data_IF_136690315781
#
_entry.id   IF_136690315781
#
_cell.length_a   1.000
_cell.length_b   1.000
_cell.length_c   1.000
_cell.angle_alpha   90.00
_cell.angle_beta   90.00
_cell.angle_gamma   90.00
#
_symmetry.space_group_name_H-M   'P 1'
#
loop_
_entity.id
_entity.type
_entity.pdbx_description
1 polymer ?
#
# COMPACT_ATOMS: atom_id res chain seq x y z
N UNK A 1 -17.27 32.84 -13.16
CA UNK A 1 -17.40 31.66 -12.83
C UNK A 1 -16.01 31.05 -12.43
N UNK A 2 -15.26 30.73 -11.66
CA UNK A 2 -14.07 30.21 -11.43
C UNK A 2 -13.94 28.97 -11.82
N UNK A 3 -12.59 28.26 -12.69
CA UNK A 3 -12.51 27.07 -13.77
C UNK A 3 -12.82 25.88 -12.52
N UNK A 4 -13.89 24.90 -12.81
CA UNK A 4 -13.93 23.65 -11.75
C UNK A 4 -12.71 23.17 -12.04
N UNK A 5 -11.64 22.97 -11.03
CA UNK A 5 -10.60 21.94 -11.27
C UNK A 5 -11.35 20.79 -11.37
N UNK A 6 -11.97 19.77 -12.21
CA UNK A 6 -11.75 18.47 -12.36
C UNK A 6 -10.61 17.87 -12.10
N UNK A 7 -10.18 17.39 -11.02
CA UNK A 7 -9.56 16.75 -10.56
C UNK A 7 -9.71 15.52 -10.87
N UNK A 8 -8.70 15.24 -12.36
CA UNK A 8 -9.21 14.17 -13.55
C UNK A 8 -7.70 13.55 -12.14
N UNK A 9 -8.18 12.09 -11.61
CA UNK A 9 -6.81 11.52 -10.57
C UNK A 9 -6.06 10.93 -11.67
N UNK A 10 -5.01 11.41 -12.03
CA UNK A 10 -3.77 10.18 -12.97
C UNK A 10 -3.36 8.83 -12.87
N UNK A 11 -4.13 7.73 -12.83
CA UNK A 11 -4.07 6.83 -12.29
C UNK A 11 -2.35 6.58 -11.82
N UNK A 12 -2.23 5.93 -10.70
CA UNK A 12 -1.04 6.28 -9.80
C UNK A 12 -0.41 4.90 -9.68
N UNK A 13 0.66 4.64 -9.22
CA UNK A 13 1.57 2.75 -8.75
C UNK A 13 1.71 3.17 -7.79
N UNK A 14 1.45 2.26 -6.70
CA UNK A 14 1.82 2.37 -5.51
C UNK A 14 2.85 0.83 -5.43
N UNK A 15 4.26 1.04 -4.61
CA UNK A 15 5.06 0.25 -4.50
C UNK A 15 4.75 -0.11 -2.93
N UNK A 16 5.49 -1.16 -2.57
CA UNK A 16 5.30 -1.78 -1.08
C UNK A 16 6.85 -1.17 -0.45
N UNK A 17 7.61 -0.60 -1.53
CA UNK A 17 9.02 -0.07 -0.62
C UNK A 17 8.69 0.98 0.54
N UNK A 18 7.78 1.74 0.01
CA UNK A 18 7.68 2.96 0.54
C UNK A 18 7.30 2.62 1.82
N UNK A 19 6.62 1.18 2.30
CA UNK A 19 6.00 0.99 3.69
C UNK A 19 7.41 0.19 4.58
N UNK A 20 8.18 -0.10 4.13
CA UNK A 20 9.42 -0.59 4.39
C UNK A 20 9.84 0.19 5.74
N UNK A 21 10.15 1.60 5.76
CA UNK A 21 10.69 2.20 6.62
C UNK A 21 9.77 2.61 7.96
N UNK A 22 8.11 2.38 7.46
CA UNK A 22 7.37 2.64 8.43
C UNK A 22 7.42 1.34 9.22
N UNK A 23 7.32 0.11 8.75
CA UNK A 23 7.24 -1.13 9.75
C UNK A 23 8.57 -1.53 10.54
N UNK A 24 9.21 -0.64 9.41
CA UNK A 24 11.32 -1.08 10.49
C UNK A 24 10.99 -0.25 11.78
N UNK A 25 10.54 0.99 11.63
CA UNK A 25 10.48 1.78 12.42
C UNK A 25 9.56 1.75 13.83
N UNK A 26 8.52 0.69 13.71
CA UNK A 26 8.33 -0.07 14.87
C UNK A 26 8.54 -0.97 15.93
N UNK A 27 9.99 -1.45 15.37
CA UNK A 27 11.00 -2.16 16.44
C UNK A 27 12.02 -2.65 15.13
N UNK A 28 13.04 -2.20 15.67
CA UNK A 28 14.07 -2.05 14.79
C UNK A 28 14.91 -2.99 15.36
N UNK A 29 15.02 -3.46 16.32
CA UNK A 29 15.67 -4.49 16.99
C UNK A 29 15.17 -6.05 17.16
N UNK A 30 13.79 -6.23 16.86
CA UNK A 30 13.23 -7.79 16.92
C UNK A 30 12.69 -8.09 15.14
N UNK A 31 12.46 -6.94 14.48
CA UNK A 31 11.72 -7.61 13.56
C UNK A 31 11.67 -7.60 11.92
N UNK A 32 12.12 -8.67 11.50
CA UNK A 32 12.83 -8.91 10.33
C UNK A 32 12.06 -8.97 8.84
N UNK A 33 11.58 -7.71 8.45
CA UNK A 33 10.68 -7.59 7.02
C UNK A 33 11.40 -8.61 6.27
N UNK A 34 10.67 -9.70 5.96
CA UNK A 34 10.80 -10.71 4.80
C UNK A 34 10.64 -10.27 3.70
N UNK A 35 8.83 -9.86 3.74
CA UNK A 35 8.72 -8.66 2.38
C UNK A 35 7.27 -8.55 2.94
N UNK A 36 7.29 -7.24 1.70
CA UNK A 36 5.88 -6.62 2.05
C UNK A 36 5.27 -6.98 0.42
N UNK A 37 3.75 -7.24 0.62
CA UNK A 37 2.93 -7.33 -0.56
C UNK A 37 1.75 -6.31 -0.59
N UNK A 38 1.02 -6.03 -1.17
CA UNK A 38 -0.04 -5.15 -1.43
C UNK A 38 -1.03 -5.55 -2.63
N UNK A 39 -2.13 -5.26 -2.35
CA UNK A 39 -3.48 -6.35 -2.78
C UNK A 39 -4.78 -5.06 -3.09
N UNK A 40 -5.47 -5.24 -4.00
CA UNK A 40 -6.57 -4.32 -4.59
C UNK A 40 -7.95 -5.22 -3.87
N UNK A 41 -7.65 -6.85 -4.32
CA UNK A 41 -9.17 -7.53 -4.12
C UNK A 41 -8.76 -8.43 -3.01
N UNK A 42 -8.06 -8.20 -2.15
CA UNK A 42 -7.76 -9.27 -1.30
C UNK A 42 -6.84 -10.90 -2.00
N UNK A 43 -7.04 -11.12 -3.18
CA UNK A 43 -6.85 -12.33 -3.38
C UNK A 43 -5.28 -12.61 -4.06
N UNK A 44 -4.59 -11.22 -4.71
CA UNK A 44 -3.88 -11.02 -5.92
C UNK A 44 -2.66 -10.00 -4.97
N UNK A 45 -1.27 -10.77 -4.75
CA UNK A 45 -0.50 -10.18 -3.72
C UNK A 45 0.54 -9.31 -4.72
N UNK A 46 1.10 -8.53 -4.87
CA UNK A 46 2.06 -8.14 -5.74
C UNK A 46 3.14 -7.02 -5.09
N UNK A 47 3.90 -6.70 -5.31
CA UNK A 47 4.78 -5.69 -4.64
C UNK A 47 4.94 -3.93 -5.09
N UNK A 48 3.79 -4.43 -6.30
CA UNK A 48 3.18 -2.92 -6.61
C UNK A 48 1.59 -3.68 -7.46
N UNK A 49 1.13 -1.87 -7.24
CA UNK A 49 -0.31 -2.03 -7.26
C UNK A 49 -0.76 -1.00 -8.40
N UNK A 50 -1.60 -1.00 -9.18
CA UNK A 50 -1.46 0.28 -9.96
C UNK A 50 -3.08 0.50 -10.10
N UNK A 51 -3.15 2.12 -9.97
CA UNK A 51 -4.85 2.00 -9.86
C UNK A 51 -5.41 2.84 -11.06
N UNK A 52 -6.60 2.82 -11.39
CA UNK A 52 -7.22 3.57 -12.50
C UNK A 52 -7.30 5.01 -12.86
N UNK A 53 -7.61 5.69 -13.69
CA UNK A 53 -8.23 6.93 -13.20
C UNK A 53 -9.25 7.11 -12.70
N UNK A 54 -9.07 8.35 -11.68
CA UNK A 54 -10.77 8.70 -10.71
C UNK A 54 -11.01 7.49 -9.93
N UNK A 55 -9.77 6.46 -9.66
CA UNK A 55 -9.56 5.60 -8.44
C UNK A 55 -8.97 6.25 -6.80
N UNK A 56 -10.05 6.59 -6.05
CA UNK A 56 -9.02 7.04 -4.39
C UNK A 56 -8.89 5.31 -3.92
N UNK A 57 -6.93 5.26 -3.49
CA UNK A 57 -7.12 4.32 -2.70
C UNK A 57 -7.92 4.39 -1.14
N UNK A 58 -8.17 3.91 -0.76
CA UNK A 58 -8.60 3.92 0.58
C UNK A 58 -7.93 2.21 1.88
N UNK A 59 -6.90 2.72 2.64
CA UNK A 59 -6.38 1.95 3.19
C UNK A 59 -6.87 1.60 4.92
N UNK A 60 -7.28 0.49 4.60
CA UNK A 60 -8.48 0.47 6.18
C UNK A 60 -7.12 -0.38 7.28
N UNK A 61 -7.42 -0.09 8.42
CA UNK A 61 -6.35 -0.88 9.55
C UNK A 61 -7.31 -1.89 9.31
N UNK A 62 -8.49 -2.51 8.70
CA UNK A 62 -9.04 -3.36 9.14
C UNK A 62 -8.27 -4.78 8.17
N UNK A 63 -7.72 -4.35 6.60
CA UNK A 63 -7.17 -4.62 5.52
C UNK A 63 -5.64 -4.91 5.65
N UNK A 64 -4.88 -4.70 6.59
CA UNK A 64 -3.51 -4.79 7.29
C UNK A 64 -3.55 -6.40 7.83
N UNK A 65 -2.74 -7.13 7.34
CA UNK A 65 -2.91 -8.55 8.14
C UNK A 65 -0.69 -8.58 7.54
N UNK A 66 -0.72 -9.02 9.26
CA UNK A 66 0.97 -9.32 9.56
C UNK A 66 0.71 -10.92 9.48
N UNK A 67 1.59 -11.27 8.81
CA UNK A 67 1.59 -12.80 8.68
C UNK A 67 3.32 -12.89 9.30
N UNK A 68 3.36 -13.79 10.87
CA UNK A 68 4.72 -13.81 11.37
C UNK A 68 5.46 -15.61 10.16
N UNK A 69 6.48 -15.36 10.11
CA UNK A 69 7.11 -16.14 9.35
C UNK A 69 8.12 -16.39 10.33
N UNK A 70 7.84 -17.78 10.59
CA UNK A 70 8.50 -18.19 11.93
C UNK A 70 7.94 -19.54 12.10
N UNK A 71 8.72 -20.94 12.61
CA UNK A 71 9.87 -21.37 11.98
C UNK A 71 8.90 -22.61 11.47
#
# INVERSE_FOLDING_TARGET
>A
MPPRCILKSIGYTLFAGRYYSGVYNIDTSSVDIYSITLSRDGTTYSTSISFGIDEIPTLDTDNIFVKLVGS
#
